data_IF_560045863765
#
_entry.id   IF_560045863765
#
_cell.length_a   1.000
_cell.length_b   1.000
_cell.length_c   1.000
_cell.angle_alpha   90.00
_cell.angle_beta   90.00
_cell.angle_gamma   90.00
#
_symmetry.space_group_name_H-M   'P 1'
#
loop_
_entity.id
_entity.type
_entity.pdbx_description
1 polymer ?
#
# COMPACT_ATOMS: atom_id res chain seq x y z
N UNK A 1 14.30 1.85 -29.29
CA UNK A 1 13.96 2.57 -28.32
C UNK A 1 13.64 4.06 -28.15
N UNK A 2 12.70 4.06 -27.03
CA UNK A 2 11.22 5.06 -27.79
C UNK A 2 12.01 6.42 -26.34
N UNK A 3 12.52 6.96 -27.58
CA UNK A 3 13.96 8.33 -26.84
C UNK A 3 12.73 9.12 -25.48
N UNK A 4 11.56 9.56 -26.17
CA UNK A 4 10.52 10.58 -25.71
C UNK A 4 10.62 9.72 -24.37
N UNK A 5 10.38 8.59 -24.08
CA UNK A 5 9.91 8.16 -22.26
C UNK A 5 11.53 7.88 -21.89
N UNK A 6 12.60 8.20 -22.14
CA UNK A 6 13.83 8.09 -21.19
C UNK A 6 14.12 9.44 -20.86
N UNK A 7 14.29 8.96 -19.46
CA UNK A 7 14.74 9.94 -18.53
C UNK A 7 16.06 9.47 -18.19
N UNK A 8 16.79 10.64 -18.32
CA UNK A 8 18.23 10.13 -18.08
C UNK A 8 19.25 11.36 -16.83
N UNK A 9 19.94 11.00 -16.02
CA UNK A 9 20.44 12.09 -15.25
C UNK A 9 19.87 12.68 -14.40
N UNK A 10 18.56 11.91 -13.84
CA UNK A 10 17.49 12.54 -12.67
C UNK A 10 17.95 11.77 -11.55
N UNK A 11 17.98 12.57 -10.18
CA UNK A 11 18.15 12.05 -8.92
C UNK A 11 17.03 10.77 -9.03
N UNK A 12 15.63 11.52 -9.20
CA UNK A 12 14.08 10.95 -9.16
C UNK A 12 13.45 10.47 -10.20
N UNK A 13 13.05 9.15 -10.11
CA UNK A 13 12.62 8.61 -11.30
C UNK A 13 11.03 8.11 -11.15
N UNK A 14 10.42 7.97 -11.79
CA UNK A 14 9.09 7.09 -11.93
C UNK A 14 9.45 5.89 -12.48
N UNK A 15 9.03 4.67 -11.77
CA UNK A 15 9.61 3.40 -12.11
C UNK A 15 8.01 1.98 -11.86
N UNK A 16 7.65 1.86 -12.13
CA UNK A 16 6.51 0.72 -11.90
C UNK A 16 5.51 1.26 -10.92
N UNK A 17 5.13 2.57 -11.13
CA UNK A 17 4.17 3.00 -9.87
C UNK A 17 4.48 4.01 -8.70
N UNK A 18 6.11 3.45 -8.79
CA UNK A 18 7.02 3.93 -7.54
C UNK A 18 7.53 5.31 -8.20
N UNK A 19 8.38 6.11 -7.26
CA UNK A 19 9.24 7.15 -7.53
C UNK A 19 10.43 6.31 -6.47
N UNK A 20 11.72 6.02 -7.65
CA UNK A 20 12.68 5.72 -6.51
C UNK A 20 13.78 7.28 -6.72
N UNK A 21 14.36 7.20 -5.67
CA UNK A 21 15.11 8.37 -5.05
C UNK A 21 16.38 7.76 -4.74
N UNK A 22 17.85 8.14 -4.46
CA UNK A 22 18.87 8.10 -3.96
C UNK A 22 19.01 7.10 -2.65
N UNK A 23 17.73 7.92 -1.51
CA UNK A 23 17.76 7.42 -0.75
C UNK A 23 16.09 6.48 -0.05
N UNK A 24 15.39 6.04 -1.17
CA UNK A 24 14.53 5.31 -1.24
C UNK A 24 13.69 5.00 -2.08
N UNK A 25 12.29 4.46 -1.56
CA UNK A 25 11.03 4.27 -2.91
C UNK A 25 9.67 4.84 -1.96
N UNK A 26 9.48 6.10 -2.89
CA UNK A 26 8.38 6.44 -2.71
C UNK A 26 7.14 5.81 -3.42
N UNK A 27 5.91 5.89 -2.80
CA UNK A 27 4.73 5.89 -3.35
C UNK A 27 4.40 6.76 -4.99
N UNK A 28 3.99 6.50 -6.39
CA UNK A 28 4.26 7.62 -7.25
C UNK A 28 2.79 8.26 -7.06
N UNK A 29 2.98 9.47 -6.45
CA UNK A 29 2.01 10.83 -5.97
C UNK A 29 0.40 10.57 -6.93
N UNK A 30 0.64 10.26 -7.85
CA UNK A 30 -0.39 10.19 -8.90
C UNK A 30 -0.94 8.77 -8.75
N UNK A 31 -0.41 7.80 -8.25
CA UNK A 31 -1.19 6.73 -8.10
C UNK A 31 -1.75 6.68 -6.80
N UNK A 32 -1.36 7.26 -6.11
CA UNK A 32 -1.80 7.71 -4.98
C UNK A 32 -3.26 8.50 -4.73
N UNK A 33 -2.84 9.82 -5.70
CA UNK A 33 -4.00 10.62 -5.88
C UNK A 33 -5.14 9.54 -6.34
N UNK A 34 -5.23 9.10 -7.48
CA UNK A 34 -6.13 7.80 -7.97
C UNK A 34 -6.68 6.72 -6.76
N UNK A 35 -6.06 6.51 -5.70
CA UNK A 35 -6.40 5.41 -4.79
C UNK A 35 -7.13 6.72 -3.92
N UNK A 36 -7.12 8.07 -3.59
CA UNK A 36 -7.93 9.03 -3.03
C UNK A 36 -9.50 9.89 -3.93
N UNK A 37 -9.00 9.23 -4.80
CA UNK A 37 -10.02 9.81 -5.47
C UNK A 37 -11.15 8.34 -5.88
N UNK A 38 -10.77 7.83 -5.43
CA UNK A 38 -11.46 6.16 -5.48
C UNK A 38 -12.97 6.03 -5.06
N UNK A 39 -14.31 6.29 -5.94
CA UNK A 39 -15.57 5.81 -5.40
C UNK A 39 -15.92 5.37 -3.78
N UNK A 40 -16.62 5.43 -3.05
CA UNK A 40 -16.87 4.37 -2.34
C UNK A 40 -17.25 2.61 -2.72
N UNK A 41 -16.03 1.91 -2.85
CA UNK A 41 -17.23 0.62 -3.69
C UNK A 41 -18.66 0.22 -2.90
N UNK A 42 -19.61 0.15 -4.21
CA UNK A 42 -20.75 -0.30 -3.96
C UNK A 42 -21.29 -1.60 -3.99
N UNK A 43 -20.15 -2.28 -4.84
CA UNK A 43 -20.65 -4.20 -5.33
C UNK A 43 -19.37 -4.66 -5.26
N UNK A 44 -19.32 -5.65 -5.17
CA UNK A 44 -17.73 -7.15 -5.36
C UNK A 44 -16.73 -6.80 -6.33
N UNK A 45 -17.02 -6.02 -7.38
CA UNK A 45 -16.18 -5.89 -8.63
C UNK A 45 -15.61 -4.30 -8.04
N UNK A 46 -15.93 -3.68 -7.82
CA UNK A 46 -15.38 -2.46 -6.85
C UNK A 46 -14.61 -2.91 -5.67
N UNK A 47 -14.68 -3.40 -4.91
CA UNK A 47 -14.13 -3.90 -3.71
C UNK A 47 -13.23 -4.72 -4.33
N UNK A 48 -13.03 -5.54 -5.32
CA UNK A 48 -11.89 -6.02 -5.48
C UNK A 48 -11.04 -5.54 -6.27
N UNK A 49 -11.42 -4.50 -6.40
CA UNK A 49 -10.62 -3.23 -7.30
C UNK A 49 -10.03 -2.39 -6.46
N UNK A 50 -10.66 -2.28 -5.35
CA UNK A 50 -9.88 -1.15 -4.50
C UNK A 50 -8.88 -1.90 -3.66
N UNK A 51 -9.37 -2.95 -3.02
CA UNK A 51 -8.81 -4.09 -2.60
C UNK A 51 -6.98 -4.39 -3.25
N UNK A 52 -7.38 -4.47 -4.13
CA UNK A 52 -6.27 -4.87 -5.67
C UNK A 52 -5.32 -3.80 -5.84
N UNK A 53 -5.72 -2.42 -5.41
CA UNK A 53 -5.37 -1.14 -5.65
C UNK A 53 -4.66 -0.75 -4.49
N UNK A 54 -4.99 -1.23 -3.36
CA UNK A 54 -4.63 -0.49 -2.16
C UNK A 54 -3.92 -1.60 -1.69
N UNK A 55 -3.63 -3.19 -1.73
CA UNK A 55 -2.65 -4.15 -1.45
C UNK A 55 -1.15 -4.08 -2.67
N UNK A 56 -1.43 -3.72 -3.50
CA UNK A 56 -0.13 -3.36 -4.59
C UNK A 56 0.76 -2.53 -3.43
N UNK A 57 0.21 -1.36 -2.72
CA UNK A 57 0.88 -0.02 -1.81
C UNK A 57 0.89 -0.90 -0.60
N UNK A 58 0.60 -2.01 0.11
CA UNK A 58 0.79 -2.52 1.17
C UNK A 58 1.70 -2.40 2.24
N UNK A 59 2.96 -2.39 1.37
CA UNK A 59 4.75 -2.18 1.85
C UNK A 59 4.40 -0.55 2.54
N UNK A 60 3.98 -0.06 2.47
CA UNK A 60 3.53 1.36 2.87
C UNK A 60 2.84 1.51 3.77
N UNK A 61 2.12 0.73 3.84
CA UNK A 61 0.92 0.30 5.39
C UNK A 61 1.13 -0.64 6.63
N UNK A 62 1.85 -0.21 7.59
CA UNK A 62 2.22 -1.42 8.67
C UNK A 62 0.37 -1.98 9.23
N UNK A 63 0.07 -3.28 9.31
CA UNK A 63 -0.65 -3.35 9.76
C UNK A 63 -1.99 -3.09 8.97
N UNK A 64 -1.48 -3.21 7.43
CA UNK A 64 -2.71 -3.74 6.31
C UNK A 64 -3.47 -4.55 6.53
N UNK A 65 -3.27 -5.71 7.00
CA UNK A 65 -4.32 -6.72 7.14
C UNK A 65 -5.84 -6.43 8.12
N UNK A 66 -5.56 -5.97 8.86
CA UNK A 66 -6.44 -5.37 10.04
C UNK A 66 -7.50 -4.39 9.44
N UNK A 67 -6.36 -2.99 8.76
CA UNK A 67 -7.44 -2.59 8.46
C UNK A 67 -8.15 -2.80 6.95
N UNK A 68 -7.78 -4.12 6.14
CA UNK A 68 -8.28 -4.26 5.19
C UNK A 68 -9.34 -5.42 5.33
N UNK A 69 -9.41 -5.76 6.65
CA UNK A 69 -10.43 -6.79 7.33
C UNK A 69 -11.59 -6.17 7.14
N UNK A 70 -12.09 -5.34 7.24
CA UNK A 70 -13.91 -5.04 7.44
C UNK A 70 -14.32 -5.10 5.50
N UNK A 71 -13.42 -4.50 4.79
CA UNK A 71 -13.77 -4.77 3.45
C UNK A 71 -13.64 -6.20 2.63
N UNK A 72 -12.23 -7.04 3.67
CA UNK A 72 -12.58 -8.08 2.92
C UNK A 72 -13.45 -9.02 3.15
N UNK A 73 -14.45 -9.02 4.55
CA UNK A 73 -15.37 -9.57 4.45
C UNK A 73 -16.68 -9.46 3.47
N UNK A 74 -16.72 -8.36 2.89
CA UNK A 74 -17.77 -8.23 1.86
C UNK A 74 -17.27 -9.44 0.77
N UNK A 75 -16.41 -9.71 0.61
CA UNK A 75 -15.84 -11.13 -0.55
C UNK A 75 -16.49 -12.08 -0.42
N UNK A 76 -16.76 -12.41 1.05
CA UNK A 76 -17.50 -14.37 1.50
C UNK A 76 -18.40 -14.42 0.83
N UNK A 77 -18.56 -15.64 0.52
CA UNK A 77 -19.58 -16.16 -0.39
C UNK A 77 -20.53 -16.75 0.97
N UNK A 78 -22.57 -16.28 0.07
CA UNK A 78 -23.59 -16.06 0.85
C UNK A 78 -23.51 -15.34 2.28
N UNK A 79 -22.90 -14.52 2.29
CA UNK A 79 -23.50 -13.19 3.23
C UNK A 79 -23.77 -12.04 1.98
N UNK A 80 -24.75 -11.32 2.52
CA UNK A 80 -25.02 -9.91 1.81
C UNK A 80 -24.12 -8.91 1.81
N UNK A 81 -24.28 -8.06 0.76
CA UNK A 81 -23.47 -7.26 0.43
C UNK A 81 -23.96 -5.79 1.50
N UNK A 82 -23.68 -5.89 2.94
CA UNK A 82 -23.65 -4.38 3.35
C UNK A 82 -22.58 -3.71 3.72
N UNK A 83 -22.86 -2.59 3.55
CA UNK A 83 -21.88 -1.48 3.47
C UNK A 83 -22.11 -0.84 4.66
N UNK A 84 -21.32 -1.12 6.18
CA UNK A 84 -21.26 -0.52 6.99
C UNK A 84 -20.27 0.36 7.91
N UNK A 85 -20.60 0.90 8.67
CA UNK A 85 -19.80 2.26 9.59
C UNK A 85 -18.23 1.18 9.34
N UNK A 86 -17.74 0.04 9.80
CA UNK A 86 -16.59 -0.36 9.88
C UNK A 86 -15.92 -0.24 8.49
N UNK A 87 -16.57 -0.64 7.31
CA UNK A 87 -15.93 -0.70 5.85
C UNK A 87 -15.79 0.81 5.78
N UNK A 88 -16.33 1.27 5.86
CA UNK A 88 -16.37 3.31 5.77
C UNK A 88 -14.90 3.93 6.55
N UNK A 89 -15.07 3.30 7.84
CA UNK A 89 -13.67 3.75 8.88
C UNK A 89 -12.28 3.03 7.86
N UNK A 90 -12.49 1.86 7.66
CA UNK A 90 -11.49 0.90 6.96
C UNK A 90 -11.02 1.58 5.90
N UNK A 91 -12.28 2.31 4.97
CA UNK A 91 -11.88 2.95 3.35
C UNK A 91 -10.75 3.90 4.07
N UNK A 92 -11.58 5.23 4.58
CA UNK A 92 -10.77 6.14 5.03
C UNK A 92 -9.49 5.93 6.05
N UNK A 93 -9.26 5.20 6.77
CA UNK A 93 -8.02 4.39 7.11
C UNK A 93 -6.45 4.04 6.26
N UNK A 94 -6.98 3.29 5.01
CA UNK A 94 -6.18 2.97 4.28
C UNK A 94 -6.12 4.08 3.02
N UNK A 95 -6.51 4.92 3.15
CA UNK A 95 -6.78 6.39 2.05
C UNK A 95 -5.79 6.99 2.87
N UNK A 96 -6.46 7.08 4.20
CA UNK A 96 -4.78 7.93 5.24
C UNK A 96 -3.41 7.67 5.21
N UNK A 97 -3.20 6.46 5.38
CA UNK A 97 -1.84 5.19 5.44
C UNK A 97 -1.14 5.46 4.12
N UNK A 98 -2.02 5.53 3.10
CA UNK A 98 -0.97 5.53 1.75
C UNK A 98 -0.73 7.66 1.39
N UNK A 99 -1.30 8.49 2.06
CA UNK A 99 -0.82 9.76 1.67
C UNK A 99 0.62 9.75 2.98
N UNK A 100 0.34 9.03 3.76
CA UNK A 100 1.40 9.23 5.40
C UNK A 100 2.38 8.22 5.23
N UNK A 101 2.91 7.90 4.12
CA UNK A 101 3.61 6.39 4.00
C UNK A 101 5.26 7.03 4.53
N UNK A 102 5.81 6.13 5.21
CA UNK A 102 7.23 6.34 5.34
C UNK A 102 8.02 6.30 3.77
N UNK A 103 9.04 6.94 4.24
CA UNK A 103 10.43 6.41 3.10
C UNK A 103 10.84 4.96 3.07
N UNK A 104 10.81 3.94 2.23
CA UNK A 104 10.70 2.55 2.35
C UNK A 104 12.59 2.72 1.60
N UNK A 105 13.40 3.01 2.30
CA UNK A 105 15.34 2.85 2.20
C UNK A 105 15.35 1.59 1.15
N UNK A 106 15.97 1.99 0.63
CA UNK A 106 16.67 1.12 -0.26
C UNK A 106 17.36 -0.39 0.69
N UNK A 107 17.82 -1.57 0.20
CA UNK A 107 17.69 -1.87 1.25
C UNK A 107 19.83 -2.53 0.62
N UNK A 108 20.46 -2.53 1.76
CA UNK A 108 21.81 -2.51 2.26
C UNK A 108 21.70 -4.12 2.30
N UNK A 109 22.25 -4.63 0.90
CA UNK A 109 23.02 -6.41 1.09
C UNK A 109 23.53 -6.56 2.11
N UNK A 110 24.84 -5.48 2.70
CA UNK A 110 25.62 -5.66 3.86
C UNK A 110 25.35 -5.57 4.72
N UNK A 111 24.43 -5.15 5.09
CA UNK A 111 23.68 -4.84 6.34
C UNK A 111 23.03 -5.96 6.94
N UNK A 112 22.49 -6.51 8.09
CA UNK A 112 21.53 -6.93 8.84
C UNK A 112 19.96 -6.73 8.66
N UNK A 113 19.13 -7.61 8.30
CA UNK A 113 17.62 -7.88 8.09
C UNK A 113 17.16 -8.04 9.63
N UNK A 114 16.14 -7.32 10.04
CA UNK A 114 15.41 -7.79 11.22
C UNK A 114 14.07 -7.57 10.24
N UNK A 115 13.84 -8.99 10.66
CA UNK A 115 12.39 -9.12 10.44
C UNK A 115 11.41 -9.22 11.74
N UNK A 116 10.46 -8.49 12.08
CA UNK A 116 9.63 -8.35 12.96
C UNK A 116 7.95 -8.69 12.45
N UNK A 117 7.68 -9.97 13.24
CA UNK A 117 6.31 -10.49 13.31
C UNK A 117 5.39 -10.24 14.31
N UNK A 118 4.24 -10.55 13.83
CA UNK A 118 3.14 -9.88 14.92
C UNK A 118 1.61 -11.15 14.38
N UNK A 119 0.87 -11.67 14.99
CA UNK A 119 -0.05 -12.75 14.95
C UNK A 119 -1.08 -12.43 15.63
N UNK A 120 -1.96 -12.38 15.47
CA UNK A 120 -3.52 -12.65 16.15
C UNK A 120 -4.39 -13.67 15.41
N UNK A 121 -5.64 -13.82 16.21
CA UNK A 121 -6.69 -14.66 15.47
C UNK A 121 -7.31 -13.86 14.32
N UNK A 122 -6.87 -12.71 14.18
CA UNK A 122 -8.09 -12.38 13.22
C UNK A 122 -6.96 -11.43 11.54
N UNK A 123 -5.36 -11.79 12.11
CA UNK A 123 -4.84 -11.20 11.29
C UNK A 123 -2.92 -11.48 11.38
N UNK A 124 -2.02 -11.89 10.33
CA UNK A 124 -0.54 -11.63 10.48
C UNK A 124 -0.34 -10.56 9.69
N UNK A 125 0.60 -9.85 10.79
CA UNK A 125 1.72 -8.61 10.04
C UNK A 125 3.22 -8.96 10.16
N UNK A 126 4.23 -8.76 9.22
CA UNK A 126 5.47 -8.59 9.02
C UNK A 126 6.28 -7.22 8.23
N UNK A 127 7.14 -7.08 9.46
CA UNK A 127 7.96 -6.01 8.71
C UNK A 127 9.17 -6.15 8.42
N UNK A 128 9.92 -6.31 7.64
CA UNK A 128 11.83 -6.40 7.38
C UNK A 128 11.98 -4.73 7.40
N UNK A 129 13.23 -4.79 7.95
CA UNK A 129 13.82 -3.46 8.96
C UNK A 129 15.02 -3.90 8.41
N UNK A 130 15.86 -2.96 8.50
CA UNK A 130 17.15 -2.42 8.57
C UNK A 130 17.89 -1.32 9.49
N UNK A 131 18.77 -1.11 10.09
CA UNK A 131 19.52 -0.13 11.14
C UNK A 131 20.07 0.63 10.43
N UNK A 132 19.61 1.93 9.45
CA UNK A 132 20.36 3.04 9.23
C UNK A 132 20.51 4.07 10.08
N UNK A 133 21.97 4.23 9.76
CA UNK A 133 22.68 5.57 10.40
C UNK A 133 22.22 6.72 9.97
N UNK A 134 21.69 8.08 10.56
CA UNK A 134 21.47 8.87 9.81
C UNK A 134 22.41 9.86 9.52
#
# INVERSE_FOLDING_TARGET
MKMKKCRWGRDQVAFLGHIVTPTGILPNPEKVKAVMNIARPHDLHTVRAFLGLTSYFRRYIPGYAAFSAPIERLKVKGTDFTWNADCEAALLQLKRRLVEPPILVCPDFSKRFKLCVDSSRLAVGACLMQTVDG
#
